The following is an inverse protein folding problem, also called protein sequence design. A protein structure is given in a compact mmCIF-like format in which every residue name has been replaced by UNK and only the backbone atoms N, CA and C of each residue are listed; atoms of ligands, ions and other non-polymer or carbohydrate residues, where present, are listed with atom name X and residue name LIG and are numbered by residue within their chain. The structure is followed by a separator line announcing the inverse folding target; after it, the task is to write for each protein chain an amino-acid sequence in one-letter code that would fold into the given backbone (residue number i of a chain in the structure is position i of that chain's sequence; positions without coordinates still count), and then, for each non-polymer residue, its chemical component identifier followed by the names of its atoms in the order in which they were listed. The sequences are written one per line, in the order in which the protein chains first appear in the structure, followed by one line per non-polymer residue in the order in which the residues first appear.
data_IF_787237008783
#
_entry.id   IF_787237008783
#
_cell.length_a   1.000
_cell.length_b   1.000
_cell.length_c   1.000
_cell.angle_alpha   90.00
_cell.angle_beta   90.00
_cell.angle_gamma   90.00
#
_symmetry.space_group_name_H-M   'P 1'
#
loop_
_entity.id
_entity.type
_entity.pdbx_description
1 polymer ?
#
# COMPACT_ATOMS: atom_id res chain seq x y z
N UNK A 1 4.16 -11.86 35.41
CA UNK A 1 3.15 -11.04 34.30
C UNK A 1 3.96 -10.34 32.95
N UNK A 2 5.24 -10.85 33.12
CA UNK A 2 6.10 -10.45 31.76
C UNK A 2 5.82 -10.86 30.29
N UNK A 3 5.18 -12.10 30.11
CA UNK A 3 4.87 -12.41 28.89
C UNK A 3 3.60 -11.82 28.09
N UNK A 4 3.09 -10.74 28.92
CA UNK A 4 1.54 -9.92 27.97
C UNK A 4 2.59 -9.02 27.31
N UNK A 5 3.58 -8.44 28.19
CA UNK A 5 4.11 -7.22 27.55
C UNK A 5 4.27 -7.41 26.03
N UNK A 6 5.49 -8.47 26.04
CA UNK A 6 6.30 -8.97 25.04
C UNK A 6 5.52 -9.13 23.60
N UNK A 7 4.14 -9.95 23.81
CA UNK A 7 3.12 -10.06 22.99
C UNK A 7 2.35 -8.90 22.69
N UNK A 8 2.37 -7.35 23.52
CA UNK A 8 1.75 -6.38 23.46
C UNK A 8 3.13 -5.36 22.07
N UNK A 9 4.27 -5.45 22.77
CA UNK A 9 5.49 -4.58 21.82
C UNK A 9 5.34 -5.27 20.61
N UNK A 10 5.24 -6.87 20.63
CA UNK A 10 5.56 -7.31 18.87
C UNK A 10 4.36 -7.31 18.31
N UNK A 11 3.15 -7.09 18.93
CA UNK A 11 1.87 -6.91 18.40
C UNK A 11 1.87 -4.94 17.60
N UNK A 12 2.49 -4.38 18.39
CA UNK A 12 2.66 -2.44 18.41
C UNK A 12 3.80 -2.40 17.46
N UNK A 13 4.93 -3.31 17.68
CA UNK A 13 5.91 -2.89 16.35
C UNK A 13 5.71 -3.67 14.98
N UNK A 14 4.69 -4.99 15.01
CA UNK A 14 4.21 -5.27 13.95
C UNK A 14 3.35 -4.64 13.39
N UNK A 15 2.30 -3.74 13.87
CA UNK A 15 1.55 -2.73 13.60
C UNK A 15 1.77 -1.18 12.89
N UNK A 16 2.98 -0.48 13.51
CA UNK A 16 3.57 0.52 13.12
C UNK A 16 4.62 -0.05 11.63
N UNK A 17 5.12 -1.25 11.31
CA UNK A 17 5.31 -1.68 10.22
C UNK A 17 4.43 -1.63 9.09
N UNK A 18 3.46 -2.56 9.87
CA UNK A 18 2.49 -2.59 8.65
C UNK A 18 1.66 -1.21 8.34
N UNK A 19 1.68 -0.05 9.06
CA UNK A 19 0.94 1.56 9.12
C UNK A 19 1.83 2.06 7.66
N UNK A 20 3.00 1.64 7.86
CA UNK A 20 3.96 1.97 6.55
C UNK A 20 3.97 2.18 5.69
N UNK A 21 3.52 0.93 5.45
CA UNK A 21 3.39 -0.21 4.22
C UNK A 21 1.61 0.74 3.74
N UNK A 22 0.81 0.66 4.75
CA UNK A 22 -0.45 1.38 4.15
C UNK A 22 -0.58 2.29 3.77
N UNK A 23 0.29 2.95 4.48
CA UNK A 23 0.67 4.92 4.23
C UNK A 23 1.24 5.20 2.84
N UNK A 24 1.96 3.99 2.39
CA UNK A 24 2.17 4.30 1.13
C UNK A 24 0.99 4.00 0.30
N UNK A 25 0.35 2.85 0.48
CA UNK A 25 -1.06 2.80 -0.34
C UNK A 25 -1.96 4.02 -0.66
N UNK A 26 -2.42 4.71 0.99
CA UNK A 26 -2.67 5.57 1.11
C UNK A 26 -2.38 6.84 0.31
N UNK A 27 -1.01 6.84 0.19
CA UNK A 27 -0.17 8.14 -0.36
C UNK A 27 -0.65 7.72 -2.09
N UNK A 28 -0.50 6.65 -2.71
CA UNK A 28 -0.98 5.86 -3.91
C UNK A 28 -2.35 6.12 -3.81
N UNK A 29 -3.39 6.49 -3.51
CA UNK A 29 -4.55 6.64 -3.57
C UNK A 29 -4.89 7.87 -3.55
N UNK A 30 -3.95 9.27 -2.84
CA UNK A 30 -4.63 10.61 -2.54
C UNK A 30 -3.77 11.24 -4.05
N UNK A 31 -3.03 10.67 -4.98
CA UNK A 31 -1.54 11.17 -5.72
C UNK A 31 -3.00 12.43 -7.09
N UNK A 32 -4.02 12.24 -6.64
CA UNK A 32 -5.13 12.87 -8.29
C UNK A 32 -5.88 13.99 -7.18
N UNK A 33 -5.86 14.04 -5.71
CA UNK A 33 -6.52 14.47 -5.38
C UNK A 33 -8.14 14.30 -5.09
N UNK A 34 -8.30 12.61 -5.52
CA UNK A 34 -9.57 12.33 -4.98
C UNK A 34 -9.58 11.43 -4.64
N UNK A 35 -9.44 10.82 -3.23
CA UNK A 35 -9.21 10.17 -2.49
C UNK A 35 -10.65 9.47 -2.20
N UNK A 36 -11.26 8.52 -2.77
CA UNK A 36 -12.70 7.78 -3.08
C UNK A 36 -12.65 6.61 -1.82
N UNK A 37 -14.08 6.25 -1.73
CA UNK A 37 -14.96 5.11 -1.37
C UNK A 37 -14.35 3.52 -1.56
N UNK A 38 -14.29 3.12 -3.20
CA UNK A 38 -13.12 2.47 -4.08
C UNK A 38 -11.63 1.74 -3.72
N UNK A 39 -11.39 3.19 -3.78
CA UNK A 39 -9.74 2.74 -3.37
C UNK A 39 -9.33 2.75 -1.61
N UNK A 40 -10.14 3.17 -0.72
CA UNK A 40 -10.44 2.61 0.88
C UNK A 40 -10.62 1.20 0.98
N UNK A 41 -11.74 0.71 0.37
CA UNK A 41 -12.53 -0.55 0.69
C UNK A 41 -10.76 -1.61 -0.42
N UNK A 42 -10.25 -0.99 -1.10
CA UNK A 42 -9.18 -1.61 -1.66
C UNK A 42 -8.12 -1.63 -0.63
N UNK A 43 -7.60 -0.50 -0.15
CA UNK A 43 -6.87 -0.96 0.96
C UNK A 43 -7.24 -1.31 1.94
N UNK A 44 -8.54 -1.67 3.02
CA UNK A 44 -9.31 -2.26 3.47
C UNK A 44 -8.92 -3.51 3.75
N UNK A 45 -9.28 -3.94 2.47
CA UNK A 45 -9.07 -5.53 1.78
C UNK A 45 -7.83 -5.93 1.96
N UNK A 46 -6.75 -5.05 1.98
CA UNK A 46 -4.91 -5.48 1.91
C UNK A 46 -4.95 -5.49 3.38
N UNK A 47 -5.02 -4.26 4.43
CA UNK A 47 -5.08 -4.46 5.99
C UNK A 47 -5.56 -5.57 6.40
N UNK A 48 -6.51 -6.06 6.17
CA UNK A 48 -7.54 -7.14 6.70
C UNK A 48 -6.38 -8.51 6.10
N UNK A 49 -6.23 -8.57 5.18
CA UNK A 49 -4.79 -10.20 4.65
C UNK A 49 -3.55 -9.54 5.36
N UNK A 50 -3.31 -8.63 5.97
CA UNK A 50 -1.94 -8.20 6.34
C UNK A 50 -1.62 -8.34 7.85
N UNK A 51 -3.02 -8.22 8.54
CA UNK A 51 -3.20 -8.25 9.57
C UNK A 51 -3.79 -9.47 10.64
N UNK A 52 -4.57 -10.05 9.59
CA UNK A 52 -5.38 -11.08 9.98
C UNK A 52 -6.33 -10.74 10.95
N UNK A 53 -7.33 -9.41 10.81
CA UNK A 53 -8.13 -8.71 11.37
C UNK A 53 -9.77 -8.79 10.61
N UNK A 54 -10.44 -7.85 11.52
CA UNK A 54 -11.83 -7.50 10.75
C UNK A 54 -11.94 -6.40 10.38
N UNK A 55 -13.27 -5.97 9.76
CA UNK A 55 -13.48 -4.92 9.45
C UNK A 55 -13.45 -3.26 10.10
N UNK A 56 -13.90 -3.93 11.49
CA UNK A 56 -13.92 -2.17 12.25
C UNK A 56 -12.55 -2.00 12.40
N UNK A 57 -11.10 -3.41 12.63
CA UNK A 57 -9.61 -2.79 13.28
C UNK A 57 -9.62 -2.56 12.05
N UNK A 58 -9.09 -2.89 10.60
CA UNK A 58 -9.08 -2.68 9.32
C UNK A 58 -9.32 -0.77 9.03
N UNK A 59 -10.42 -0.25 9.72
CA UNK A 59 -10.60 1.16 9.99
C UNK A 59 -9.71 2.01 10.46
N UNK A 60 -10.20 1.25 11.71
CA UNK A 60 -8.93 1.55 12.64
C UNK A 60 -7.69 2.07 12.65
N UNK A 61 -6.75 0.62 11.39
CA UNK A 61 -5.54 0.85 10.92
C UNK A 61 -5.23 2.09 10.27
N UNK A 62 -6.51 2.16 8.88
CA UNK A 62 -6.59 2.65 7.70
C UNK A 62 -6.21 4.45 8.35
N UNK A 63 -7.26 5.04 9.37
CA UNK A 63 -7.21 5.90 10.00
C UNK A 63 -5.64 6.74 10.86
N UNK A 64 -5.30 5.48 10.92
CA UNK A 64 -3.86 5.80 11.44
C UNK A 64 -2.71 6.22 10.40
N UNK A 65 -3.16 4.91 9.51
CA UNK A 65 -2.15 5.33 8.04
C UNK A 65 -2.36 6.58 6.99
N UNK A 66 -3.56 7.11 7.51
CA UNK A 66 -3.63 8.67 6.93
C UNK A 66 -3.53 9.43 7.39
N UNK A 67 -3.33 8.99 8.84
CA UNK A 67 -2.64 10.57 9.80
C UNK A 67 -1.28 10.70 9.17
N UNK A 68 -0.44 9.01 9.59
CA UNK A 68 0.84 8.88 9.03
C UNK A 68 1.30 9.62 7.75
N UNK A 69 0.33 9.01 6.67
CA UNK A 69 0.45 9.67 5.25
C UNK A 69 0.87 11.19 5.19
N UNK A 70 -0.17 12.22 6.46
CA UNK A 70 -0.72 13.59 6.03
C UNK A 70 0.41 14.06 7.09
N UNK A 71 1.19 12.68 8.35
CA UNK A 71 2.59 13.76 9.01
C UNK A 71 3.63 13.79 8.24
N UNK A 72 3.90 12.78 6.99
CA UNK A 72 5.02 12.12 6.30
C UNK A 72 4.72 12.16 5.34
N UNK A 73 5.62 13.69 4.21
CA UNK A 73 5.57 13.44 3.22
C UNK A 73 6.71 12.87 1.96
N UNK A 74 7.36 11.96 2.59
CA UNK A 74 8.40 11.17 2.55
C UNK A 74 8.20 9.46 1.85
N UNK A 75 7.69 9.55 1.05
CA UNK A 75 7.81 7.77 -0.07
C UNK A 75 8.96 6.95 0.66
N UNK A 76 9.92 7.78 0.67
CA UNK A 76 11.41 7.10 1.14
C UNK A 76 11.13 6.58 2.48
N UNK A 77 10.43 6.50 3.80
CA UNK A 77 9.84 6.55 4.73
C UNK A 77 9.32 4.76 4.51
N UNK A 78 7.99 5.30 3.96
CA UNK A 78 7.06 3.98 3.71
C UNK A 78 7.85 2.99 3.13
N UNK A 79 8.42 3.13 1.74
CA UNK A 79 8.91 1.77 1.06
C UNK A 79 10.34 1.32 1.99
N UNK A 80 10.96 2.26 2.99
CA UNK A 80 12.20 1.72 3.82
C UNK A 80 11.48 0.19 4.23
N UNK A 81 9.98 0.08 4.94
CA UNK A 81 10.07 -0.91 5.87
C UNK A 81 9.56 -2.24 4.54
N UNK A 82 9.10 -1.66 3.42
CA UNK A 82 8.78 -2.95 2.36
C UNK A 82 10.04 -3.35 1.83
N UNK A 83 11.06 -2.65 1.78
CA UNK A 83 13.00 -3.54 1.42
C UNK A 83 12.95 -4.66 2.12
N UNK A 84 12.36 -4.73 3.20
CA UNK A 84 13.01 -5.68 4.31
C UNK A 84 11.94 -6.88 4.26
N UNK A 85 11.28 -6.93 2.83
CA UNK A 85 10.55 -8.32 2.46
C UNK A 85 10.79 -8.30 1.22
N UNK A 86 11.00 -10.03 0.88
CA UNK A 86 11.06 -10.86 -0.57
C UNK A 86 10.75 -9.78 -1.43
N UNK A 87 11.54 -10.02 -2.66
CA UNK A 87 10.79 -9.22 -3.65
C UNK A 87 9.73 -10.02 -4.33
N UNK A 88 8.90 -10.92 -3.93
CA UNK A 88 7.79 -11.23 -4.31
C UNK A 88 6.39 -10.75 -3.32
N UNK A 89 6.67 -9.66 -2.15
CA UNK A 89 6.18 -8.97 -1.30
C UNK A 89 6.29 -7.62 -2.29
N UNK A 90 7.06 -7.29 -2.53
CA UNK A 90 7.47 -6.19 -2.95
C UNK A 90 6.85 -5.79 -4.46
N UNK A 91 6.63 -6.58 -5.39
CA UNK A 91 6.08 -7.29 -6.46
C UNK A 91 4.30 -6.90 -6.45
N UNK A 92 4.21 -7.38 -5.08
CA UNK A 92 2.62 -7.55 -4.49
C UNK A 92 2.32 -6.08 -4.22
N UNK A 93 2.95 -5.46 -3.33
CA UNK A 93 2.74 -3.95 -3.31
C UNK A 93 2.37 -3.00 -4.36
N UNK A 94 3.20 -3.71 -5.66
CA UNK A 94 3.13 -2.65 -6.89
C UNK A 94 1.86 -2.77 -7.77
N UNK A 95 1.47 -4.39 -8.00
CA UNK A 95 0.29 -4.78 -8.01
C UNK A 95 -0.69 -4.32 -7.46
N UNK A 96 -0.72 -3.99 -5.69
CA UNK A 96 -1.89 -3.33 -5.48
C UNK A 96 -2.19 -1.97 -5.67
N UNK A 97 -0.80 -1.03 -6.10
CA UNK A 97 -1.00 0.52 -5.99
C UNK A 97 -1.57 0.47 -7.32
N UNK A 98 -0.99 -0.38 -8.61
CA UNK A 98 -1.76 -0.43 -9.79
C UNK A 98 -3.80 -0.58 -9.71
N UNK A 99 -3.50 -1.60 -8.49
CA UNK A 99 -5.28 -1.83 -8.99
C UNK A 99 -6.00 -0.72 -7.97
N UNK A 100 -5.16 0.13 -7.30
CA UNK A 100 -6.18 1.43 -6.63
C UNK A 100 -6.24 2.73 -7.54
N UNK A 101 -4.94 2.51 -8.42
CA UNK A 101 -4.96 3.92 -9.70
C UNK A 101 -5.75 3.66 -10.81
N UNK A 102 -6.22 1.90 -10.80
CA UNK A 102 -6.64 1.78 -11.90
C UNK A 102 -8.42 1.42 -11.42
N UNK A 103 -8.58 1.42 -10.16
CA UNK A 103 -9.91 1.84 -9.93
C UNK A 103 -11.04 2.78 -10.14
N UNK A 104 -10.27 3.77 -10.44
CA UNK A 104 -10.83 5.10 -11.12
C UNK A 104 -10.77 5.11 -12.30
N UNK A 105 -11.73 5.92 -13.52
CA UNK A 105 -11.45 5.96 -14.62
C UNK A 105 -10.72 7.15 -15.08
N UNK A 106 -9.75 7.71 -14.18
CA UNK A 106 -9.06 9.01 -14.61
C UNK A 106 -7.59 8.66 -15.06
N UNK A 107 -6.86 7.62 -15.05
CA UNK A 107 -5.44 7.32 -14.72
C UNK A 107 -4.56 7.30 -16.48
N UNK A 108 -3.96 8.12 -16.42
CA UNK A 108 -3.36 8.20 -17.83
C UNK A 108 -1.76 8.98 -17.70
N UNK A 109 -1.30 9.26 -16.91
CA UNK A 109 0.10 10.35 -16.91
C UNK A 109 0.76 10.81 -15.60
N UNK A 110 -0.09 11.24 -14.71
CA UNK A 110 0.55 11.40 -13.51
C UNK A 110 1.35 10.09 -12.46
N UNK A 111 0.32 8.68 -12.84
CA UNK A 111 0.39 7.99 -11.67
C UNK A 111 1.45 6.92 -12.66
N UNK A 112 2.41 7.02 -13.24
CA UNK A 112 3.48 6.61 -14.14
C UNK A 112 5.02 7.05 -13.38
N UNK A 113 4.77 8.67 -13.35
CA UNK A 113 5.83 9.03 -12.39
C UNK A 113 5.84 8.32 -10.56
N UNK A 114 4.89 8.08 -10.28
CA UNK A 114 4.96 7.93 -8.79
C UNK A 114 5.49 6.31 -8.74
N UNK A 115 4.34 5.54 -9.79
CA UNK A 115 4.97 3.96 -9.52
C UNK A 115 6.40 3.69 -10.08
N UNK A 116 7.01 4.37 -11.13
CA UNK A 116 8.06 4.21 -11.74
C UNK A 116 9.18 4.50 -10.24
N UNK A 117 9.02 5.72 -9.25
CA UNK A 117 9.81 6.21 -8.31
C UNK A 117 9.75 5.45 -6.94
N UNK A 118 8.44 4.65 -6.87
CA UNK A 118 8.10 3.35 -6.15
C UNK A 118 8.93 2.54 -6.47
N UNK A 119 8.86 1.77 -7.62
CA UNK A 119 9.57 0.88 -8.19
C UNK A 119 11.51 0.91 -7.67
N UNK A 120 11.33 2.30 -8.32
CA UNK A 120 13.52 2.41 -7.90
C UNK A 120 13.97 2.24 -6.36
N UNK A 121 12.91 2.95 -5.72
CA UNK A 121 12.87 2.81 -4.29
C UNK A 121 13.07 1.54 -3.57
N UNK A 122 12.31 0.52 -3.91
CA UNK A 122 11.78 -0.91 -4.14
C UNK A 122 13.14 -1.82 -4.39
N UNK A 123 13.68 -1.28 -5.51
CA UNK A 123 14.79 -2.11 -6.38
C UNK A 123 14.00 -2.95 -7.30
N UNK A 124 12.59 -2.65 -7.96
CA UNK A 124 12.28 -3.59 -9.06
C UNK A 124 12.44 -3.05 -10.15
N UNK A 125 13.05 -3.98 -10.87
CA UNK A 125 13.40 -3.56 -12.32
C UNK A 125 11.79 -3.39 -13.18
N UNK A 126 12.50 -2.27 -14.35
CA UNK A 126 10.62 -1.72 -15.29
C UNK A 126 10.22 -2.76 -15.77
N UNK A 127 10.81 -3.94 -16.05
CA UNK A 127 10.11 -5.09 -16.42
C UNK A 127 9.57 -5.46 -16.13
N UNK A 128 9.44 -5.95 -14.61
CA UNK A 128 8.57 -6.56 -13.98
C UNK A 128 7.39 -5.57 -13.64
N UNK A 129 7.38 -4.04 -13.31
CA UNK A 129 6.24 -3.07 -13.59
C UNK A 129 5.60 -3.28 -14.56
N UNK A 130 6.05 -3.01 -15.39
CA UNK A 130 5.53 -3.03 -17.05
C UNK A 130 4.29 -4.48 -17.12
N UNK A 131 5.09 -5.71 -16.54
CA UNK A 131 4.29 -7.18 -16.71
C UNK A 131 3.18 -6.71 -16.01
N UNK A 132 3.14 -6.28 -14.58
CA UNK A 132 2.61 -6.06 -13.72
C UNK A 132 1.27 -4.91 -13.84
N UNK A 133 2.04 -3.79 -14.64
CA UNK A 133 0.42 -2.71 -15.19
C UNK A 133 -0.30 -3.65 -16.49
N UNK A 134 0.40 -4.49 -17.36
CA UNK A 134 -0.61 -4.93 -18.13
C UNK A 134 -1.08 -5.96 -17.67
N UNK A 135 -1.16 -6.64 -16.70
CA UNK A 135 -2.05 -7.71 -15.99
C UNK A 135 -3.30 -7.00 -15.20
N UNK A 136 -3.21 -6.40 -14.22
CA UNK A 136 -4.11 -5.68 -13.64
C UNK A 136 -4.58 -4.98 -15.09
N UNK A 137 -4.57 -4.38 -15.80
CA UNK A 137 -5.45 -3.60 -17.00
C UNK A 137 -5.97 -4.23 -17.51
N UNK A 138 -5.97 -5.87 -17.88
CA UNK A 138 -6.34 -6.63 -18.24
C UNK A 138 -7.23 -7.24 -17.77
N UNK A 139 -7.54 -7.33 -16.00
CA UNK A 139 -8.27 -7.62 -15.17
C UNK A 139 -9.53 -6.35 -15.39
N UNK A 140 -9.26 -5.60 -15.30
CA UNK A 140 -10.39 -4.35 -15.17
C UNK A 140 -11.22 -4.54 -16.63
N UNK A 141 -10.60 -4.60 -17.68
CA UNK A 141 -10.92 -4.78 -19.20
C UNK A 141 -12.09 -6.07 -19.13
N UNK A 142 -12.51 -7.24 -17.97
CA UNK A 142 -13.03 -8.35 -19.00
C UNK A 142 -13.88 -8.21 -17.48
N UNK A 143 -14.35 -7.23 -16.71
CA UNK A 143 -15.73 -6.71 -15.89
C UNK A 143 -16.55 -5.67 -16.79
#
# INVERSE_FOLDING_TARGET
MIKNLFKKQKKESQNNKNILIIALLVHAAKIDENYTEIEKDIIKKVIMQLNQINLDESEKLLKLAEKKEEESNQIVEFTREIKKYSMEFRLKIIEIIWKIVYSDDTSDIYESNLIRRICGLLYIPDKYNGIIRTKVKNIEKKI
#
